data_IF_322629562454
#
_entry.id   IF_322629562454
#
_cell.length_a   1.000
_cell.length_b   1.000
_cell.length_c   1.000
_cell.angle_alpha   90.00
_cell.angle_beta   90.00
_cell.angle_gamma   90.00
#
_symmetry.space_group_name_H-M   'P 1'
#
loop_
_entity.id
_entity.type
_entity.pdbx_description
1 polymer ?
#
# COMPACT_ATOMS: atom_id res chain seq x y z
N UNK A 1 12.68 -16.83 -15.40
CA UNK A 1 11.71 -15.47 -15.32
C UNK A 1 11.47 -15.01 -13.72
N UNK A 2 12.05 -15.28 -12.70
CA UNK A 2 11.80 -14.48 -11.94
C UNK A 2 12.90 -13.13 -11.80
N UNK A 3 14.34 -13.28 -12.13
CA UNK A 3 15.35 -11.82 -12.20
C UNK A 3 15.10 -11.07 -13.32
N UNK A 4 14.37 -11.98 -14.70
CA UNK A 4 14.17 -11.30 -15.71
C UNK A 4 13.40 -10.21 -15.52
N UNK A 5 11.72 -10.64 -14.74
CA UNK A 5 11.23 -9.87 -14.10
C UNK A 5 11.22 -8.13 -13.09
N UNK A 6 12.17 -8.65 -12.18
CA UNK A 6 12.73 -7.71 -11.28
C UNK A 6 13.31 -6.35 -12.11
N UNK A 7 14.78 -7.34 -13.03
CA UNK A 7 15.05 -6.15 -13.74
C UNK A 7 14.33 -5.46 -14.59
N UNK A 8 13.74 -5.94 -15.44
CA UNK A 8 12.06 -5.37 -16.56
C UNK A 8 11.36 -4.22 -15.89
N UNK A 9 10.66 -4.85 -14.57
CA UNK A 9 10.11 -3.94 -13.91
C UNK A 9 10.58 -2.30 -13.48
N UNK A 10 11.83 -2.55 -13.09
CA UNK A 10 12.48 -1.39 -12.30
C UNK A 10 13.17 -0.42 -13.80
N UNK A 11 13.58 -1.18 -15.18
CA UNK A 11 13.74 -0.64 -16.19
C UNK A 11 12.44 0.08 -16.78
N UNK A 12 11.13 -0.40 -16.58
CA UNK A 12 10.34 -0.20 -16.94
C UNK A 12 9.12 1.19 -16.20
N UNK A 13 9.68 0.97 -15.17
CA UNK A 13 9.50 2.45 -14.40
C UNK A 13 9.98 3.33 -14.46
N UNK A 14 11.38 3.19 -14.78
CA UNK A 14 12.42 4.32 -15.18
C UNK A 14 12.26 5.33 -16.81
N UNK A 15 11.74 4.07 -17.60
CA UNK A 15 11.82 4.47 -19.58
C UNK A 15 10.36 4.67 -19.65
N UNK A 16 9.37 4.44 -19.17
CA UNK A 16 7.86 4.66 -19.85
C UNK A 16 7.61 4.01 -20.95
N UNK A 17 6.98 4.27 -21.53
CA UNK A 17 6.70 3.86 -23.06
C UNK A 17 5.93 5.47 -23.55
N UNK A 18 6.60 5.94 -24.90
CA UNK A 18 6.13 6.76 -25.61
C UNK A 18 4.87 6.78 -26.01
N UNK A 19 4.13 7.79 -26.75
CA UNK A 19 3.05 8.06 -27.81
C UNK A 19 3.43 7.36 -28.91
N UNK A 20 5.07 7.59 -29.42
CA UNK A 20 5.23 6.96 -30.95
C UNK A 20 5.59 5.96 -30.93
N UNK A 21 5.97 4.63 -29.42
CA UNK A 21 6.53 3.82 -29.55
C UNK A 21 4.96 2.88 -29.17
N UNK A 22 4.57 3.38 -28.09
CA UNK A 22 2.88 2.61 -28.08
C UNK A 22 2.06 2.62 -29.77
N UNK A 23 1.64 3.76 -30.22
CA UNK A 23 1.50 3.62 -31.61
C UNK A 23 2.08 2.87 -32.76
N UNK A 24 3.01 3.02 -32.25
CA UNK A 24 3.88 1.91 -34.06
C UNK A 24 3.78 0.53 -33.37
N UNK A 25 3.38 0.05 -32.25
CA UNK A 25 3.02 -0.75 -31.16
C UNK A 25 2.05 -1.69 -31.39
N UNK A 26 0.96 -1.01 -31.50
CA UNK A 26 -0.38 -0.76 -32.17
C UNK A 26 -1.05 -1.49 -33.53
N UNK A 27 -0.18 -0.43 -34.30
CA UNK A 27 -0.05 -0.95 -35.79
C UNK A 27 0.38 -2.23 -36.01
N UNK A 28 1.19 -2.76 -35.69
CA UNK A 28 2.49 -3.72 -35.72
C UNK A 28 1.32 -4.78 -35.67
N UNK A 29 0.46 -4.75 -34.36
CA UNK A 29 -0.36 -5.55 -33.87
C UNK A 29 -1.51 -5.96 -34.97
N UNK A 30 -1.75 -5.13 -36.12
CA UNK A 30 -2.60 -5.17 -36.96
C UNK A 30 -3.97 -4.65 -36.65
N UNK A 31 -4.10 -3.22 -35.54
CA UNK A 31 -4.83 -2.82 -35.38
C UNK A 31 -5.08 -1.41 -36.30
N UNK A 32 -6.07 -1.19 -36.58
CA UNK A 32 -6.43 -0.05 -37.79
C UNK A 32 -6.86 1.29 -36.86
N UNK A 33 -6.85 2.45 -37.77
CA UNK A 33 -6.48 3.75 -36.97
C UNK A 33 -7.97 4.06 -36.07
N UNK A 34 -8.98 3.37 -36.25
CA UNK A 34 -9.99 3.66 -34.77
C UNK A 34 -9.84 3.30 -33.75
N UNK A 35 -8.84 1.75 -33.87
CA UNK A 35 -8.56 1.01 -32.85
C UNK A 35 -7.54 1.86 -32.10
N UNK A 36 -6.82 2.13 -33.04
CA UNK A 36 -5.27 2.78 -32.19
C UNK A 36 -5.60 4.20 -31.57
N UNK A 37 -6.48 5.03 -32.51
CA UNK A 37 -7.08 6.32 -31.53
C UNK A 37 -7.54 6.20 -30.31
N UNK A 38 -8.37 4.74 -30.25
CA UNK A 38 -9.33 4.85 -28.81
C UNK A 38 -8.21 3.74 -27.92
N UNK A 39 -7.39 3.13 -28.12
CA UNK A 39 -6.47 2.34 -27.31
C UNK A 39 -5.35 3.20 -26.72
N UNK A 40 -4.26 3.88 -27.71
CA UNK A 40 -3.42 4.42 -27.63
C UNK A 40 -3.10 4.91 -26.13
N UNK A 41 -4.44 6.25 -25.90
CA UNK A 41 -4.43 6.78 -24.44
C UNK A 41 -4.15 5.71 -23.28
N UNK A 42 -4.48 4.83 -23.16
CA UNK A 42 -4.07 3.48 -22.18
C UNK A 42 -2.87 2.84 -22.42
N UNK A 43 -2.22 3.12 -23.68
CA UNK A 43 -0.65 2.39 -23.24
C UNK A 43 0.34 3.22 -23.51
N UNK A 44 0.01 4.46 -23.16
CA UNK A 44 1.36 5.22 -22.77
C UNK A 44 1.59 4.99 -21.44
N UNK A 45 3.21 4.91 -21.47
CA UNK A 45 3.70 4.81 -19.91
C UNK A 45 4.36 6.35 -19.65
N UNK A 46 4.38 7.23 -18.83
CA UNK A 46 5.42 8.52 -18.56
C UNK A 46 6.82 7.88 -18.19
N UNK A 47 6.79 6.69 -17.14
CA UNK A 47 8.31 6.60 -16.86
C UNK A 47 8.67 7.33 -16.19
N UNK A 48 9.73 8.02 -15.56
CA UNK A 48 10.50 8.33 -14.41
C UNK A 48 9.40 8.03 -13.57
N UNK A 49 9.67 7.01 -12.58
CA UNK A 49 9.34 6.44 -11.51
C UNK A 49 10.63 6.01 -10.98
N UNK A 50 10.95 6.35 -10.06
CA UNK A 50 12.22 6.04 -8.97
C UNK A 50 12.29 5.04 -8.09
N UNK A 51 13.16 3.53 -8.57
CA UNK A 51 13.21 2.61 -7.58
C UNK A 51 14.54 2.33 -7.04
N UNK A 52 14.50 1.56 -6.06
CA UNK A 52 16.04 0.89 -5.71
C UNK A 52 15.57 -0.28 -5.63
N UNK A 53 17.00 -1.09 -5.95
CA UNK A 53 17.06 -1.90 -6.75
C UNK A 53 18.10 -2.51 -5.54
N UNK A 54 18.14 -3.46 -4.52
CA UNK A 54 18.88 -4.21 -3.39
C UNK A 54 19.29 -5.23 -4.36
N UNK A 55 20.17 -5.77 -4.42
CA UNK A 55 20.40 -7.44 -5.06
C UNK A 55 21.46 -8.05 -3.80
N UNK A 56 21.24 -9.31 -3.17
CA UNK A 56 22.20 -10.07 -2.72
C UNK A 56 22.43 -11.54 -3.20
N UNK A 57 23.58 -11.79 -2.63
CA UNK A 57 24.30 -13.16 -3.41
C UNK A 57 23.72 -14.60 -2.72
N UNK A 58 22.65 -14.49 -1.53
CA UNK A 58 21.67 -15.08 -1.32
C UNK A 58 20.87 -14.61 0.37
N UNK A 59 20.08 -14.72 0.28
CA UNK A 59 19.53 -14.70 1.62
C UNK A 59 19.59 -15.88 2.52
N UNK A 60 20.12 -15.18 3.77
CA UNK A 60 20.70 -15.96 4.80
C UNK A 60 20.36 -15.50 5.92
N UNK A 61 20.37 -16.15 6.97
CA UNK A 61 20.43 -15.43 8.26
C UNK A 61 20.79 -14.22 8.73
N UNK A 62 22.32 -14.40 7.88
CA UNK A 62 23.47 -12.93 8.02
C UNK A 62 22.65 -11.91 7.18
N UNK A 63 22.29 -12.13 6.24
CA UNK A 63 22.17 -10.94 4.94
C UNK A 63 20.39 -10.17 5.49
N UNK A 64 19.69 -11.27 5.95
CA UNK A 64 18.99 -10.87 6.59
C UNK A 64 18.43 -10.03 7.39
N UNK A 65 19.01 -10.23 8.92
CA UNK A 65 19.69 -9.46 9.93
C UNK A 65 20.03 -7.94 9.52
N UNK A 66 21.15 -8.33 8.67
CA UNK A 66 21.30 -7.13 7.74
C UNK A 66 20.63 -6.10 7.11
N UNK A 67 19.83 -6.61 6.33
CA UNK A 67 18.48 -6.01 5.33
C UNK A 67 17.64 -5.48 6.32
N UNK A 68 17.12 -6.34 7.55
CA UNK A 68 16.20 -5.71 8.96
C UNK A 68 17.17 -4.58 9.38
N UNK A 69 18.35 -4.21 9.91
CA UNK A 69 18.97 -3.51 10.34
C UNK A 69 19.22 -1.79 9.25
N UNK A 70 19.33 -2.44 8.15
CA UNK A 70 19.67 -1.41 7.48
C UNK A 70 18.20 -0.38 7.09
N UNK A 71 16.80 -1.06 7.37
CA UNK A 71 15.42 -0.26 7.57
C UNK A 71 15.28 0.30 8.75
N UNK A 72 15.91 -0.39 9.80
CA UNK A 72 15.78 0.33 11.35
C UNK A 72 16.50 2.02 11.01
N UNK A 73 17.85 1.78 10.61
CA UNK A 73 18.49 2.52 10.58
C UNK A 73 17.94 3.97 9.85
N UNK A 74 17.34 3.38 8.48
CA UNK A 74 16.80 4.25 7.30
C UNK A 74 15.40 5.36 8.63
N UNK A 75 14.59 4.28 8.85
CA UNK A 75 13.55 4.63 9.64
C UNK A 75 14.40 6.05 10.65
N UNK A 76 14.76 5.45 11.42
CA UNK A 76 15.56 6.29 12.88
C UNK A 76 16.00 7.61 12.02
N UNK A 77 17.21 7.59 11.04
CA UNK A 77 17.74 8.70 10.58
C UNK A 77 16.52 9.70 9.75
N UNK A 78 15.29 9.12 9.38
CA UNK A 78 14.09 10.10 8.60
C UNK A 78 14.01 10.51 10.19
N UNK A 79 13.15 9.76 11.52
CA UNK A 79 12.78 9.78 12.28
C UNK A 79 13.80 11.52 13.29
N UNK A 80 14.89 11.21 13.20
CA UNK A 80 15.92 12.43 13.80
C UNK A 80 15.74 13.86 12.63
N UNK A 81 15.57 13.48 11.60
CA UNK A 81 15.23 14.67 10.30
C UNK A 81 14.73 15.57 10.31
N UNK A 82 13.01 14.48 10.98
CA UNK A 82 11.74 15.03 10.88
C UNK A 82 11.43 15.53 12.66
N UNK A 83 12.45 15.64 13.54
CA UNK A 83 12.69 16.12 14.62
C UNK A 83 11.18 15.17 15.65
N UNK A 84 10.82 13.86 15.09
CA UNK A 84 10.06 12.81 15.86
C UNK A 84 10.77 11.62 16.64
N UNK A 85 9.74 11.72 17.49
CA UNK A 85 10.03 10.40 18.04
C UNK A 85 9.72 8.92 17.77
N UNK A 86 11.08 8.08 17.04
CA UNK A 86 10.46 6.99 16.10
C UNK A 86 9.91 5.78 17.03
N UNK A 87 10.25 5.74 18.51
CA UNK A 87 10.25 5.06 19.48
C UNK A 87 9.13 5.11 20.01
N UNK A 88 8.32 5.75 20.21
CA UNK A 88 6.70 5.91 20.89
C UNK A 88 5.40 5.48 20.14
N UNK A 89 4.47 4.97 20.85
CA UNK A 89 3.70 4.43 20.12
C UNK A 89 2.02 5.52 20.64
N UNK A 90 2.08 6.35 21.17
CA UNK A 90 0.63 6.86 22.02
C UNK A 90 -0.83 6.88 20.91
N UNK A 91 -0.44 7.06 19.76
CA UNK A 91 -1.91 6.69 19.00
C UNK A 91 -2.56 5.46 19.23
N UNK A 92 -2.16 4.59 19.75
CA UNK A 92 -2.76 3.24 19.76
C UNK A 92 -3.67 3.23 21.09
N UNK A 93 -3.57 4.45 22.10
CA UNK A 93 -4.08 4.30 23.50
C UNK A 93 -5.46 4.55 23.06
N UNK A 94 -5.79 5.24 22.87
CA UNK A 94 -7.48 5.80 22.91
C UNK A 94 -8.35 4.89 22.05
N UNK A 95 -7.63 4.15 20.68
CA UNK A 95 -8.52 3.59 20.49
C UNK A 95 -8.73 1.89 21.55
N UNK A 96 -7.63 1.57 22.14
CA UNK A 96 -7.73 0.59 23.01
C UNK A 96 -8.44 0.54 24.14
N UNK A 97 -8.47 2.23 24.96
CA UNK A 97 -9.56 2.52 25.75
C UNK A 97 -11.33 2.48 25.36
N UNK A 98 -11.73 2.84 24.17
CA UNK A 98 -12.64 2.63 23.78
C UNK A 98 -13.08 1.43 23.48
N UNK A 99 -12.14 0.37 23.10
CA UNK A 99 -13.06 -0.48 22.61
C UNK A 99 -12.93 -1.29 23.72
N UNK A 100 -12.13 -1.62 25.17
CA UNK A 100 -12.68 -1.97 26.99
C UNK A 100 -14.12 -1.46 26.89
N UNK A 101 -14.47 -0.15 26.92
CA UNK A 101 -15.51 0.44 26.97
C UNK A 101 -16.88 -0.37 26.85
N UNK A 102 -16.79 -0.43 25.03
CA UNK A 102 -17.75 -1.21 24.07
C UNK A 102 -17.70 -2.18 24.19
N UNK A 103 -16.62 -3.19 24.38
CA UNK A 103 -16.97 -4.49 24.40
C UNK A 103 -17.77 -5.43 25.57
N UNK A 104 -18.02 -5.10 26.35
CA UNK A 104 -19.47 -5.20 27.79
C UNK A 104 -20.34 -4.41 26.64
N UNK A 105 -20.49 -3.71 26.46
CA UNK A 105 -21.59 -3.42 25.71
C UNK A 105 -22.36 -4.13 24.26
N UNK A 106 -21.26 -5.00 23.71
CA UNK A 106 -22.02 -5.83 23.33
C UNK A 106 -22.72 -6.67 23.66
N UNK A 107 -23.14 -7.64 24.98
CA UNK A 107 -23.44 -8.40 25.50
C UNK A 107 -25.32 -7.87 25.76
N UNK A 108 -25.07 -8.77 25.52
CA UNK A 108 -26.94 -8.96 26.10
C UNK A 108 -27.90 -8.51 24.91
N UNK A 109 -29.04 -8.30 24.94
CA UNK A 109 -29.76 -7.60 23.74
C UNK A 109 -30.07 -6.38 24.37
N UNK A 110 -29.84 -5.72 25.19
CA UNK A 110 -30.44 -4.45 25.14
C UNK A 110 -29.40 -3.29 24.00
N UNK A 111 -30.27 -2.21 23.82
CA UNK A 111 -30.04 -0.89 23.15
C UNK A 111 -29.23 -0.62 23.68
N UNK A 112 -27.90 0.35 22.98
CA UNK A 112 -27.05 1.18 23.49
C UNK A 112 -27.17 2.85 23.65
N UNK A 113 -27.01 3.28 23.89
CA UNK A 113 -27.32 4.94 24.11
C UNK A 113 -25.93 6.00 24.23
N UNK A 114 -25.01 5.52 24.89
CA UNK A 114 -24.05 5.99 25.55
C UNK A 114 -22.60 6.58 24.76
N UNK A 115 -22.82 6.32 23.16
CA UNK A 115 -22.23 7.11 22.79
C UNK A 115 -22.69 7.73 21.55
N UNK A 116 -21.82 8.26 20.67
CA UNK A 116 -22.29 8.96 19.49
C UNK A 116 -23.21 8.35 18.56
N UNK A 117 -24.63 9.32 17.98
CA UNK A 117 -25.48 8.54 16.93
C UNK A 117 -24.65 7.33 16.00
N UNK A 118 -23.37 7.42 15.74
CA UNK A 118 -23.08 6.74 14.38
C UNK A 118 -22.44 5.64 15.35
N UNK A 119 -21.64 5.60 16.10
CA UNK A 119 -21.46 4.08 16.90
C UNK A 119 -22.89 3.40 18.00
N UNK A 120 -23.51 4.21 18.77
CA UNK A 120 -25.22 3.79 19.37
C UNK A 120 -25.47 2.96 18.23
N UNK A 121 -25.72 3.57 17.24
CA UNK A 121 -26.24 2.65 15.46
C UNK A 121 -25.76 1.66 15.24
N UNK A 122 -24.31 1.72 14.93
CA UNK A 122 -23.64 0.60 14.45
C UNK A 122 -24.00 -0.65 15.25
N UNK A 123 -23.40 -0.35 16.79
CA UNK A 123 -23.68 -1.12 18.34
C UNK A 123 -25.12 -2.06 18.09
N UNK A 124 -25.97 -0.96 18.10
CA UNK A 124 -27.63 -1.71 17.95
C UNK A 124 -27.63 -2.42 16.93
N UNK A 125 -27.35 -2.29 15.72
CA UNK A 125 -27.89 -2.69 14.30
C UNK A 125 -26.79 -4.17 14.54
N UNK A 126 -25.48 -4.69 14.64
CA UNK A 126 -24.94 -5.57 15.49
C UNK A 126 -25.67 -6.67 15.79
N UNK A 127 -25.92 -5.71 17.08
CA UNK A 127 -26.95 -6.56 18.29
C UNK A 127 -28.25 -7.55 17.66
N UNK A 128 -29.07 -6.56 16.89
CA UNK A 128 -29.98 -7.29 16.56
C UNK A 128 -30.15 -8.31 15.05
N UNK A 129 -28.54 -8.28 14.69
CA UNK A 129 -28.49 -8.95 13.14
C UNK A 129 -27.28 -10.31 13.74
N UNK A 130 -26.73 -10.37 15.22
CA UNK A 130 -25.90 -11.79 15.09
C UNK A 130 -26.74 -12.33 15.88
N UNK A 131 -27.92 -12.57 15.62
CA UNK A 131 -28.86 -13.85 15.94
C UNK A 131 -28.61 -14.84 14.59
#
# INVERSE_FOLDING_TARGET
ILLANFLAQTEALMKGKSKAEAEAELRKSGMNDEQVTKILPHKVFEGNRPTNSIVLAKVTPFTLGALIAAYEHKIFVQGVMWDINSYDQWGVELGKQLAKVIQPELKGDKPVSSHDHSTNGLINFIKTHRK
#
